data_IF_616792080899
#
_entry.id   IF_616792080899
#
_cell.length_a   1.000
_cell.length_b   1.000
_cell.length_c   1.000
_cell.angle_alpha   90.00
_cell.angle_beta   90.00
_cell.angle_gamma   90.00
#
_symmetry.space_group_name_H-M   'P 1'
#
loop_
_entity.id
_entity.type
_entity.pdbx_description
1 polymer ?
#
# COMPACT_ATOMS: atom_id res chain seq x y z
N UNK A 1 27.83 -44.41 -18.37
CA UNK A 1 27.43 -44.02 -20.14
C UNK A 1 27.57 -42.75 -20.43
N UNK A 2 29.03 -42.23 -20.87
CA UNK A 2 29.58 -41.25 -21.40
C UNK A 2 28.58 -40.92 -22.76
N UNK A 3 28.45 -39.78 -22.75
CA UNK A 3 28.18 -39.10 -24.31
C UNK A 3 29.37 -37.49 -24.32
N UNK A 4 30.34 -38.16 -24.89
CA UNK A 4 30.88 -36.35 -25.45
C UNK A 4 30.63 -36.36 -26.55
N UNK A 5 30.24 -34.89 -26.41
CA UNK A 5 30.65 -33.99 -27.47
C UNK A 5 31.62 -33.37 -28.04
N UNK A 6 31.91 -34.09 -29.23
CA UNK A 6 33.03 -32.94 -30.57
C UNK A 6 32.20 -31.67 -30.98
N UNK A 7 32.89 -30.86 -30.09
CA UNK A 7 33.11 -29.48 -30.90
C UNK A 7 34.40 -29.46 -31.66
N UNK A 8 33.48 -29.21 -33.32
CA UNK A 8 35.29 -29.13 -34.76
C UNK A 8 35.15 -27.80 -34.63
N UNK A 9 36.15 -27.22 -34.51
CA UNK A 9 36.59 -25.67 -34.77
C UNK A 9 37.18 -25.38 -36.15
N UNK A 10 36.38 -25.14 -36.98
CA UNK A 10 35.86 -24.06 -38.41
C UNK A 10 37.26 -23.38 -38.06
N UNK A 11 38.86 -23.88 -38.77
CA UNK A 11 39.92 -22.71 -39.26
C UNK A 11 38.89 -21.98 -40.02
N UNK A 12 39.09 -20.71 -39.98
CA UNK A 12 38.76 -19.59 -41.54
C UNK A 12 40.10 -19.18 -41.59
N UNK A 13 40.19 -19.67 -43.22
CA UNK A 13 41.40 -18.98 -43.62
C UNK A 13 40.93 -17.02 -43.95
N UNK A 14 42.19 -16.33 -43.44
CA UNK A 14 41.87 -15.28 -43.46
C UNK A 14 42.88 -15.12 -44.89
N UNK A 15 41.98 -13.89 -45.77
CA UNK A 15 43.04 -13.88 -47.09
C UNK A 15 43.58 -12.97 -46.95
N UNK A 16 44.55 -12.87 -47.12
CA UNK A 16 46.04 -12.12 -47.74
C UNK A 16 45.82 -10.52 -48.29
N UNK A 17 44.85 -10.86 -48.92
CA UNK A 17 44.38 -9.40 -49.70
C UNK A 17 43.39 -8.37 -48.71
N UNK A 18 43.23 -8.67 -47.83
CA UNK A 18 42.41 -7.54 -46.58
C UNK A 18 43.75 -7.20 -45.63
N UNK A 19 45.01 -8.01 -45.65
CA UNK A 19 46.15 -7.12 -44.46
C UNK A 19 46.56 -6.08 -45.94
N UNK A 20 47.16 -6.24 -46.89
CA UNK A 20 47.19 -4.93 -47.65
C UNK A 20 46.38 -3.79 -47.81
N UNK A 21 45.25 -4.02 -48.00
CA UNK A 21 44.53 -2.68 -47.80
C UNK A 21 44.60 -1.89 -46.50
N UNK A 22 45.18 -2.27 -45.32
CA UNK A 22 44.74 -1.59 -44.26
C UNK A 22 46.41 -1.22 -44.36
N UNK A 23 47.17 -1.41 -44.57
CA UNK A 23 48.25 -0.74 -44.54
C UNK A 23 48.51 0.54 -45.06
N UNK A 24 48.06 0.01 -46.75
CA UNK A 24 47.64 1.33 -47.53
C UNK A 24 47.06 2.85 -47.09
N UNK A 25 46.08 2.49 -45.83
CA UNK A 25 45.17 3.26 -45.15
C UNK A 25 46.12 4.40 -44.14
N UNK A 26 46.79 3.84 -43.43
CA UNK A 26 47.91 4.30 -42.54
C UNK A 26 48.84 4.73 -43.29
N UNK A 27 49.42 4.71 -44.33
CA UNK A 27 50.37 5.98 -44.99
C UNK A 27 49.93 7.11 -45.60
N UNK A 28 48.90 7.06 -45.57
CA UNK A 28 47.54 8.43 -46.55
C UNK A 28 47.94 9.40 -45.47
N UNK A 29 47.90 9.70 -43.84
CA UNK A 29 47.14 9.94 -42.81
C UNK A 29 48.32 10.59 -42.34
N UNK A 30 49.82 11.32 -43.00
CA UNK A 30 50.69 12.14 -42.77
C UNK A 30 51.41 13.16 -43.74
N UNK A 31 50.13 14.14 -44.31
CA UNK A 31 50.62 15.28 -45.14
C UNK A 31 49.52 16.06 -44.53
N UNK A 32 49.43 16.95 -43.72
CA UNK A 32 48.69 18.06 -43.86
C UNK A 32 48.78 18.64 -42.31
N UNK A 33 49.92 19.30 -42.15
CA UNK A 33 50.60 20.28 -40.97
C UNK A 33 50.29 21.93 -42.28
N UNK A 34 48.69 21.91 -41.27
CA UNK A 34 48.15 23.87 -41.27
C UNK A 34 47.77 23.98 -40.11
N UNK A 35 48.34 25.46 -40.21
CA UNK A 35 48.97 26.34 -38.89
C UNK A 35 47.65 26.48 -39.06
N UNK A 36 45.91 26.26 -37.94
CA UNK A 36 44.80 26.69 -37.85
C UNK A 36 45.28 27.74 -36.48
N UNK A 37 44.92 28.70 -36.83
CA UNK A 37 44.65 30.31 -35.54
C UNK A 37 43.78 29.46 -34.70
N UNK A 38 44.12 29.82 -33.46
CA UNK A 38 44.01 29.84 -31.92
C UNK A 38 42.06 30.40 -32.08
N UNK A 39 41.46 30.06 -32.96
CA UNK A 39 39.72 30.54 -32.35
C UNK A 39 39.67 29.74 -30.82
N UNK A 40 39.99 30.04 -30.01
CA UNK A 40 39.95 30.02 -28.47
C UNK A 40 38.24 30.00 -28.36
N UNK A 41 37.83 28.67 -28.68
CA UNK A 41 36.46 28.36 -28.18
C UNK A 41 36.64 27.90 -26.34
N UNK A 42 36.21 29.46 -26.29
CA UNK A 42 36.07 29.35 -24.77
C UNK A 42 34.70 28.50 -24.64
N UNK A 43 34.89 27.17 -24.47
CA UNK A 43 34.14 26.03 -23.57
C UNK A 43 33.87 27.11 -22.74
N UNK A 44 32.26 27.89 -22.73
CA UNK A 44 31.53 28.49 -21.46
C UNK A 44 31.06 26.98 -20.73
N UNK A 45 31.65 26.99 -19.74
CA UNK A 45 31.29 26.44 -19.25
C UNK A 45 30.35 26.05 -18.14
N UNK A 46 29.32 25.43 -18.96
CA UNK A 46 27.35 25.96 -18.29
C UNK A 46 27.69 25.17 -17.07
N UNK A 47 27.96 26.04 -16.17
CA UNK A 47 27.91 25.89 -14.66
C UNK A 47 26.46 25.47 -14.39
N UNK A 48 26.55 24.28 -14.70
CA UNK A 48 25.18 23.67 -14.21
C UNK A 48 24.98 24.17 -13.10
N UNK A 49 24.01 25.22 -12.36
CA UNK A 49 23.56 26.12 -11.40
C UNK A 49 22.39 24.25 -11.01
N UNK A 50 22.84 23.87 -9.62
CA UNK A 50 22.15 22.97 -9.04
C UNK A 50 21.05 23.38 -7.66
N UNK A 51 20.00 23.01 -7.69
CA UNK A 51 19.07 23.58 -6.44
C UNK A 51 18.71 22.17 -5.94
N UNK A 52 17.49 21.99 -4.63
CA UNK A 52 16.75 21.58 -4.23
C UNK A 52 15.84 21.15 -3.96
N UNK A 53 15.56 19.99 -4.36
CA UNK A 53 13.08 20.08 -4.41
C UNK A 53 13.08 18.98 -3.25
N UNK A 54 11.75 19.30 -2.41
CA UNK A 54 12.43 18.93 -0.97
C UNK A 54 10.04 18.96 -0.66
N UNK A 55 9.62 18.14 0.00
CA UNK A 55 8.01 18.14 0.46
C UNK A 55 7.97 16.80 0.89
N UNK A 56 7.05 17.02 0.93
CA UNK A 56 5.95 15.78 1.86
C UNK A 56 5.07 14.98 0.95
N UNK A 57 5.45 13.99 0.94
CA UNK A 57 3.89 12.65 -0.03
C UNK A 57 3.06 12.47 1.30
N UNK A 58 1.96 12.72 0.81
CA UNK A 58 0.60 12.35 1.45
C UNK A 58 -0.47 11.36 0.59
N UNK A 59 -1.54 10.82 0.92
CA UNK A 59 -2.78 10.38 0.87
C UNK A 59 -3.51 11.43 0.11
N UNK A 60 -4.14 11.20 -0.32
CA UNK A 60 -5.36 12.31 -1.15
C UNK A 60 -6.23 12.34 -0.54
N UNK A 61 -7.12 11.32 -0.12
CA UNK A 61 -7.87 11.23 0.67
C UNK A 61 -8.04 11.50 2.41
N UNK A 62 -7.04 11.01 3.01
CA UNK A 62 -7.01 10.99 4.20
C UNK A 62 -6.08 12.27 4.90
N UNK A 63 -5.11 13.08 3.72
CA UNK A 63 -4.30 13.60 4.13
C UNK A 63 -3.10 13.03 5.09
N UNK A 64 -3.12 12.19 5.33
CA UNK A 64 -1.89 11.60 6.61
C UNK A 64 -0.48 11.30 5.22
N UNK A 65 0.35 11.24 5.70
CA UNK A 65 1.85 11.16 5.72
C UNK A 65 1.88 10.16 5.19
N UNK A 66 2.63 9.76 3.75
CA UNK A 66 2.80 8.31 3.21
C UNK A 66 4.29 7.94 3.47
N UNK A 67 4.81 7.46 4.14
CA UNK A 67 6.12 6.72 4.88
C UNK A 67 7.05 5.74 3.79
N UNK A 68 8.23 5.81 3.41
CA UNK A 68 8.82 4.48 2.99
C UNK A 68 8.25 4.82 1.49
N UNK A 69 7.89 5.89 0.64
CA UNK A 69 7.38 5.91 -0.52
C UNK A 69 9.22 6.24 -1.10
N UNK A 70 9.36 5.07 -2.57
CA UNK A 70 10.64 5.82 -3.14
C UNK A 70 10.09 7.05 -3.82
N UNK A 71 10.98 7.95 -3.72
CA UNK A 71 10.90 9.23 -5.00
C UNK A 71 12.38 9.50 -5.80
N UNK A 72 11.75 9.28 -7.11
CA UNK A 72 12.81 9.36 -7.91
C UNK A 72 12.78 9.93 -8.73
N UNK A 73 14.65 10.93 -8.93
CA UNK A 73 14.59 11.59 -9.65
C UNK A 73 16.27 11.28 -10.58
N UNK A 74 16.02 11.31 -12.46
CA UNK A 74 16.67 10.80 -12.45
C UNK A 74 17.12 9.25 -12.06
N UNK A 75 18.70 9.11 -11.49
CA UNK A 75 19.49 8.23 -11.24
C UNK A 75 19.68 8.26 -9.49
N UNK A 76 19.03 9.28 -8.72
CA UNK A 76 18.73 8.96 -7.35
C UNK A 76 17.47 9.16 -6.92
N UNK A 77 17.26 8.49 -6.30
CA UNK A 77 16.37 7.56 -5.46
C UNK A 77 16.49 8.01 -3.65
N UNK A 78 15.18 8.37 -3.24
CA UNK A 78 15.18 8.74 -1.45
C UNK A 78 13.99 8.45 -1.30
N UNK A 79 13.79 7.77 -0.27
CA UNK A 79 12.66 7.01 0.71
C UNK A 79 12.22 8.43 1.90
N UNK A 80 10.59 8.23 1.96
CA UNK A 80 10.26 8.94 2.39
C UNK A 80 10.56 8.47 4.29
N UNK A 81 10.54 9.62 4.76
CA UNK A 81 10.41 9.47 6.46
C UNK A 81 9.45 8.95 6.77
N UNK A 82 9.21 9.09 8.13
CA UNK A 82 8.18 8.59 8.78
C UNK A 82 6.56 9.23 8.93
N UNK A 83 7.27 10.91 8.55
CA UNK A 83 6.55 11.59 8.18
C UNK A 83 5.97 12.22 6.81
N UNK A 84 6.44 11.26 5.89
CA UNK A 84 6.20 11.17 4.51
C UNK A 84 7.33 12.74 3.56
N UNK A 85 8.34 12.82 4.44
CA UNK A 85 9.44 13.65 4.08
C UNK A 85 10.04 13.49 3.17
N UNK A 86 10.90 13.93 2.01
CA UNK A 86 11.53 13.73 0.87
C UNK A 86 12.44 14.97 1.01
N UNK A 87 14.38 14.78 0.38
CA UNK A 87 14.75 15.85 -0.18
C UNK A 87 15.31 15.22 -1.01
N UNK A 88 15.56 15.81 -2.09
CA UNK A 88 16.35 15.77 -3.56
C UNK A 88 17.19 16.74 -3.31
N UNK A 89 18.90 16.61 -3.60
CA UNK A 89 19.55 17.40 -3.94
C UNK A 89 20.47 17.30 -5.19
N UNK A 90 21.32 18.17 -5.45
CA UNK A 90 21.80 18.42 -7.02
C UNK A 90 21.72 18.29 -7.73
N UNK A 91 19.74 18.69 -8.02
CA UNK A 91 18.84 18.76 -8.81
C UNK A 91 19.26 19.89 -9.89
N UNK A 92 19.54 19.72 -11.33
CA UNK A 92 20.23 20.91 -12.23
C UNK A 92 19.04 21.57 -12.25
N UNK A 93 19.41 22.86 -12.56
CA UNK A 93 18.28 24.05 -13.30
C UNK A 93 18.06 23.55 -14.74
N UNK A 94 16.50 23.79 -14.65
CA UNK A 94 16.05 22.92 -15.52
C UNK A 94 14.42 23.29 -15.77
N UNK A 95 14.02 22.92 -17.30
CA UNK A 95 12.56 22.70 -17.32
C UNK A 95 12.43 21.31 -17.50
N UNK A 96 11.08 20.92 -17.48
CA UNK A 96 10.42 19.85 -17.93
C UNK A 96 11.44 18.42 -17.03
N UNK A 97 11.30 18.74 -15.99
CA UNK A 97 12.09 17.77 -14.73
C UNK A 97 10.88 16.75 -15.11
N UNK A 98 11.26 15.24 -14.44
CA UNK A 98 10.45 14.86 -14.41
C UNK A 98 10.86 13.72 -12.95
N UNK A 99 9.91 13.75 -12.01
CA UNK A 99 9.66 12.77 -10.74
C UNK A 99 8.62 11.64 -10.79
N UNK A 100 9.49 10.23 -10.18
CA UNK A 100 8.53 9.14 -10.44
C UNK A 100 8.35 9.07 -9.07
N UNK A 101 7.10 9.09 -8.50
CA UNK A 101 6.76 8.09 -6.95
C UNK A 101 6.42 7.33 -6.88
N UNK A 102 6.93 5.83 -6.35
CA UNK A 102 6.10 4.94 -6.39
C UNK A 102 6.43 4.45 -4.42
N UNK A 103 4.98 3.72 -4.13
CA UNK A 103 4.83 3.44 -3.41
C UNK A 103 3.74 2.38 -2.81
N UNK A 104 4.00 1.45 -2.01
CA UNK A 104 2.91 0.19 -1.62
C UNK A 104 1.49 0.82 -1.59
N UNK A 105 0.44 -0.52 -2.30
CA UNK A 105 -0.88 -0.09 -2.50
C UNK A 105 -1.35 1.59 -2.79
N UNK A 106 -0.43 2.32 -3.64
CA UNK A 106 -0.79 3.66 -4.07
C UNK A 106 -0.36 3.64 -5.92
N UNK A 107 -1.22 4.09 -6.62
CA UNK A 107 -0.90 4.66 -8.19
C UNK A 107 0.67 4.77 -8.20
N UNK A 108 1.63 4.16 -8.90
CA UNK A 108 2.88 5.22 -9.28
C UNK A 108 2.17 6.63 -9.97
N UNK A 109 2.84 7.63 -9.34
CA UNK A 109 2.76 9.52 -10.10
C UNK A 109 3.92 9.49 -10.95
N UNK A 110 4.23 10.17 -11.95
CA UNK A 110 4.87 10.69 -12.53
C UNK A 110 4.61 12.40 -12.98
N UNK A 111 5.37 12.88 -12.18
CA UNK A 111 4.78 14.64 -11.95
C UNK A 111 6.23 15.12 -12.69
N UNK A 112 6.03 16.44 -13.60
CA UNK A 112 6.75 17.42 -14.06
C UNK A 112 6.92 18.72 -13.51
N UNK A 113 8.26 19.15 -13.50
CA UNK A 113 8.62 20.14 -12.56
C UNK A 113 9.45 21.12 -13.33
N UNK A 114 9.64 22.29 -13.37
CA UNK A 114 10.44 23.51 -13.55
C UNK A 114 11.29 23.56 -12.22
N UNK A 115 12.65 23.39 -12.31
CA UNK A 115 13.32 24.20 -11.18
C UNK A 115 14.47 25.37 -11.51
N UNK A 116 13.49 26.42 -11.55
CA UNK A 116 14.50 27.92 -11.57
C UNK A 116 15.22 28.51 -10.78
N UNK A 117 15.14 27.57 -9.44
CA UNK A 117 15.70 28.56 -7.98
C UNK A 117 16.39 27.46 -6.86
N UNK A 118 17.54 27.81 -6.22
CA UNK A 118 17.62 27.30 -5.51
C UNK A 118 17.04 26.15 -4.60
N UNK A 119 15.91 26.21 -4.20
CA UNK A 119 15.16 25.51 -3.48
C UNK A 119 13.56 25.66 -4.06
N UNK A 120 12.94 24.53 -4.76
CA UNK A 120 11.95 23.72 -4.68
C UNK A 120 11.08 22.97 -3.86
N UNK A 121 9.60 23.96 -3.16
CA UNK A 121 8.57 22.65 -2.10
C UNK A 121 7.75 22.33 -3.42
N UNK A 122 7.94 20.96 -3.24
CA UNK A 122 7.11 20.30 -4.05
C UNK A 122 6.56 19.07 -2.92
N UNK A 123 4.98 19.41 -2.67
CA UNK A 123 4.61 18.35 -2.03
C UNK A 123 3.57 17.42 -2.99
N UNK A 124 3.57 15.82 -2.58
CA UNK A 124 3.19 15.37 -3.88
C UNK A 124 2.15 14.40 -3.14
N UNK A 125 0.92 14.39 -3.69
CA UNK A 125 -0.55 13.60 -3.65
C UNK A 125 -0.34 11.99 -4.01
N UNK A 126 -0.79 10.88 -3.70
CA UNK A 126 -0.94 9.76 -3.64
C UNK A 126 -1.88 9.11 -3.62
N UNK A 127 -2.86 8.36 -4.85
CA UNK A 127 -4.00 7.64 -5.06
C UNK A 127 -3.95 6.25 -4.90
N UNK A 128 -4.66 6.05 -3.51
CA UNK A 128 -4.59 4.26 -3.37
C UNK A 128 -4.90 3.75 -4.52
N UNK A 129 -4.43 2.59 -4.91
CA UNK A 129 -5.03 1.80 -6.02
C UNK A 129 -6.08 0.93 -5.33
N UNK A 130 -6.51 0.81 -4.08
CA UNK A 130 -7.54 0.16 -3.13
C UNK A 130 -8.61 1.29 -2.31
N UNK A 131 -9.64 1.64 -2.53
CA UNK A 131 -10.28 2.39 -1.61
C UNK A 131 -10.82 1.39 -0.29
N UNK A 132 -9.66 1.81 0.16
CA UNK A 132 -9.89 0.99 2.03
C UNK A 132 -11.48 1.53 2.53
N UNK A 133 -11.72 2.96 2.26
CA UNK A 133 -13.40 2.63 2.69
C UNK A 133 -14.07 1.83 2.43
N UNK A 134 -14.26 1.52 1.00
CA UNK A 134 -14.96 0.91 -0.14
C UNK A 134 -14.58 -0.62 0.68
N UNK A 135 -13.38 -1.61 0.76
CA UNK A 135 -13.44 -2.54 1.14
C UNK A 135 -13.69 -2.81 2.78
N UNK A 136 -13.73 -1.65 3.66
CA UNK A 136 -13.75 -2.11 4.97
C UNK A 136 -15.80 -2.07 4.72
N UNK A 137 -16.29 -1.41 3.75
CA UNK A 137 -17.66 -1.04 3.87
C UNK A 137 -18.10 -2.87 3.54
N UNK A 138 -17.69 -3.42 2.27
CA UNK A 138 -17.64 -4.72 1.82
C UNK A 138 -17.37 -5.68 3.06
N UNK A 139 -16.45 -5.60 3.54
CA UNK A 139 -16.26 -6.39 5.14
C UNK A 139 -17.36 -6.33 5.70
N UNK A 140 -18.23 -5.11 6.26
CA UNK A 140 -19.48 -4.96 7.21
C UNK A 140 -20.66 -5.95 6.34
N UNK A 141 -20.83 -5.54 5.21
CA UNK A 141 -22.03 -5.96 4.62
C UNK A 141 -21.69 -7.69 3.95
N UNK A 142 -20.40 -8.13 3.83
CA UNK A 142 -19.95 -9.48 4.01
C UNK A 142 -20.10 -10.18 5.34
N UNK A 143 -19.75 -9.61 6.45
CA UNK A 143 -20.01 -10.60 7.90
C UNK A 143 -21.49 -10.59 8.24
N UNK A 144 -22.40 -9.48 7.38
CA UNK A 144 -23.93 -9.30 8.29
C UNK A 144 -24.39 -10.15 7.42
N UNK A 145 -24.30 -11.11 5.88
CA UNK A 145 -24.47 -11.94 5.34
C UNK A 145 -24.36 -13.13 5.97
N UNK A 146 -23.24 -13.28 6.06
CA UNK A 146 -22.54 -14.58 6.88
C UNK A 146 -23.00 -14.90 8.00
N UNK A 147 -23.78 -13.96 8.99
CA UNK A 147 -24.55 -13.74 10.27
C UNK A 147 -25.83 -14.28 10.09
N UNK A 148 -26.11 -13.46 9.17
CA UNK A 148 -27.54 -13.36 8.55
C UNK A 148 -28.43 -14.57 8.18
N UNK A 149 -27.75 -15.52 7.40
CA UNK A 149 -27.27 -16.71 6.40
C UNK A 149 -27.00 -17.70 7.32
N UNK A 150 -26.51 -17.50 8.58
CA UNK A 150 -26.01 -18.61 9.53
C UNK A 150 -25.25 -19.56 8.88
N UNK A 151 -23.95 -18.96 7.80
CA UNK A 151 -23.16 -19.92 7.29
C UNK A 151 -21.94 -20.48 7.88
N UNK A 152 -21.21 -21.32 7.53
CA UNK A 152 -20.09 -21.97 8.38
C UNK A 152 -18.98 -21.10 8.93
N UNK A 153 -19.26 -21.33 10.29
CA UNK A 153 -18.59 -20.77 11.41
C UNK A 153 -17.00 -20.42 11.12
N UNK A 154 -16.24 -21.29 10.29
CA UNK A 154 -15.12 -21.34 9.84
C UNK A 154 -15.01 -20.18 9.16
N UNK A 155 -16.07 -19.75 8.35
CA UNK A 155 -16.12 -18.13 7.06
C UNK A 155 -16.33 -17.06 8.06
N UNK A 156 -17.02 -16.96 9.23
CA UNK A 156 -17.07 -15.92 10.34
C UNK A 156 -15.96 -15.78 10.83
N UNK A 157 -14.92 -17.06 11.31
CA UNK A 157 -13.73 -16.75 11.85
C UNK A 157 -12.45 -16.11 10.90
N UNK A 158 -12.45 -16.36 9.86
CA UNK A 158 -11.80 -15.72 8.80
C UNK A 158 -11.65 -14.19 8.98
N UNK A 159 -13.05 -13.61 9.28
CA UNK A 159 -12.92 -12.11 9.44
C UNK A 159 -12.26 -11.25 10.80
N UNK A 160 -11.93 -12.32 11.81
CA UNK A 160 -10.98 -11.79 13.03
C UNK A 160 -9.48 -12.25 12.45
N UNK A 161 -8.35 -11.49 13.19
CA UNK A 161 -7.38 -11.41 13.32
C UNK A 161 -7.14 -12.43 14.09
N UNK A 162 -5.26 -13.43 13.95
CA UNK A 162 -5.29 -14.35 15.27
C UNK A 162 -4.92 -13.66 16.56
N UNK A 163 -4.60 -12.14 16.41
CA UNK A 163 -4.33 -10.99 17.77
C UNK A 163 -5.56 -10.50 18.05
N UNK A 164 -6.99 -10.89 17.46
CA UNK A 164 -7.93 -10.47 18.14
C UNK A 164 -8.35 -10.30 19.61
N UNK A 165 -8.55 -9.03 19.67
CA UNK A 165 -9.20 -9.07 21.18
C UNK A 165 -9.97 -7.82 21.48
N UNK A 166 -10.57 -7.97 22.73
CA UNK A 166 -11.95 -7.23 23.37
C UNK A 166 -11.30 -6.06 24.41
N UNK A 167 -11.94 -4.62 24.54
CA UNK A 167 -10.91 -3.96 25.55
C UNK A 167 -11.97 -4.89 26.87
N UNK A 168 -11.47 -4.25 27.60
CA UNK A 168 -11.53 -4.69 29.24
C UNK A 168 -12.63 -3.87 29.50
N UNK A 169 -13.13 -3.20 29.04
CA UNK A 169 -14.60 -2.57 29.25
C UNK A 169 -15.86 -3.71 28.52
N UNK A 170 -15.48 -4.15 27.79
CA UNK A 170 -16.08 -5.01 26.94
C UNK A 170 -16.87 -6.15 28.26
N UNK A 171 -15.22 -6.78 28.29
CA UNK A 171 -15.39 -7.79 29.21
C UNK A 171 -16.04 -7.80 30.62
N UNK A 172 -15.73 -6.21 31.19
CA UNK A 172 -16.57 -6.24 32.69
C UNK A 172 -17.85 -6.04 32.64
N UNK A 173 -17.99 -5.10 31.30
CA UNK A 173 -19.98 -4.82 30.93
C UNK A 173 -21.06 -6.20 30.65
N UNK A 174 -20.18 -6.93 30.02
CA UNK A 174 -20.69 -7.91 28.98
C UNK A 174 -20.87 -9.41 29.50
N UNK A 175 -19.70 -9.55 30.85
CA UNK A 175 -19.50 -10.78 31.14
C UNK A 175 -18.68 -11.75 29.93
N UNK A 176 -17.76 -11.58 28.97
CA UNK A 176 -17.23 -11.82 27.78
C UNK A 176 -17.38 -13.47 28.17
N UNK A 177 -18.16 -14.43 27.29
CA UNK A 177 -18.72 -15.49 27.17
C UNK A 177 -20.15 -15.74 27.32
N UNK A 178 -20.97 -14.54 27.51
CA UNK A 178 -22.26 -14.56 27.32
C UNK A 178 -22.55 -15.22 26.15
N UNK A 179 -21.64 -15.11 24.61
CA UNK A 179 -22.01 -15.72 23.44
C UNK A 179 -22.61 -14.78 22.71
N UNK A 180 -22.44 -13.35 22.98
CA UNK A 180 -22.48 -12.57 21.60
C UNK A 180 -21.44 -12.21 21.07
N UNK A 181 -20.64 -11.80 22.28
CA UNK A 181 -19.47 -10.97 21.44
C UNK A 181 -17.97 -12.10 22.19
N UNK A 182 -17.33 -12.13 21.13
CA UNK A 182 -15.63 -13.31 21.02
C UNK A 182 -15.34 -12.13 21.73
N UNK A 183 -14.62 -12.67 22.79
CA UNK A 183 -13.26 -12.45 24.21
C UNK A 183 -11.90 -11.95 23.26
N UNK A 184 -11.77 -13.09 22.54
CA UNK A 184 -10.56 -13.31 21.75
C UNK A 184 -10.80 -14.16 20.66
N UNK A 185 -9.47 -14.15 19.56
CA UNK A 185 -9.76 -14.85 18.45
C UNK A 185 -10.00 -16.83 19.09
N UNK A 186 -9.80 -17.39 20.36
CA UNK A 186 -9.89 -18.56 20.46
C UNK A 186 -11.28 -18.45 21.01
N UNK A 187 -11.94 -17.52 21.48
CA UNK A 187 -13.63 -17.91 21.67
C UNK A 187 -14.66 -17.85 20.23
N UNK A 188 -13.64 -17.18 19.32
CA UNK A 188 -15.00 -16.54 18.21
C UNK A 188 -15.67 -17.93 17.34
N UNK A 189 -14.81 -18.60 17.30
CA UNK A 189 -15.93 -20.08 17.00
C UNK A 189 -16.66 -20.95 17.56
N UNK A 190 -16.66 -20.87 19.19
CA UNK A 190 -17.58 -21.33 19.89
C UNK A 190 -18.72 -20.39 20.14
N UNK A 191 -18.18 -18.73 20.47
CA UNK A 191 -19.23 -18.05 20.38
C UNK A 191 -20.25 -18.23 19.63
N UNK A 192 -20.00 -17.84 17.83
CA UNK A 192 -20.78 -18.28 17.25
C UNK A 192 -21.23 -19.90 16.86
N UNK A 193 -20.81 -20.53 17.24
CA UNK A 193 -21.46 -21.92 17.22
C UNK A 193 -22.71 -21.69 18.52
N UNK A 194 -22.29 -20.89 19.59
CA UNK A 194 -23.53 -20.84 20.36
C UNK A 194 -24.33 -19.76 20.43
N UNK A 195 -24.27 -18.90 19.21
CA UNK A 195 -25.47 -18.08 19.00
C UNK A 195 -26.18 -18.76 17.82
N UNK A 196 -25.67 -19.55 17.09
CA UNK A 196 -26.30 -20.02 15.88
C UNK A 196 -27.34 -21.35 16.22
N UNK A 197 -26.26 -21.52 17.57
CA UNK A 197 -27.37 -23.07 18.14
C UNK A 197 -28.67 -22.25 19.05
N UNK A 198 -28.65 -21.13 19.32
CA UNK A 198 -29.35 -20.63 20.75
C UNK A 198 -30.56 -19.71 19.84
N UNK A 199 -30.38 -19.16 18.53
CA UNK A 199 -31.42 -18.46 17.87
C UNK A 199 -31.64 -19.02 16.88
N UNK A 200 -32.98 -18.48 15.99
CA UNK A 200 -33.18 -18.73 14.70
C UNK A 200 -33.02 -18.09 14.23
N UNK A 201 -33.08 -16.62 14.25
CA UNK A 201 -32.32 -15.73 13.42
C UNK A 201 -31.30 -15.08 14.38
N UNK A 202 -30.54 -14.37 13.40
CA UNK A 202 -29.34 -13.23 13.71
C UNK A 202 -29.34 -12.70 12.86
N UNK A 203 -29.31 -11.07 13.12
CA UNK A 203 -28.57 -10.51 12.29
C UNK A 203 -27.76 -9.37 12.97
N UNK A 204 -26.90 -8.96 12.19
CA UNK A 204 -25.75 -7.87 12.45
C UNK A 204 -25.88 -6.50 11.78
N UNK A 205 -26.44 -5.34 11.82
CA UNK A 205 -26.54 -4.16 11.43
C UNK A 205 -25.68 -3.38 12.01
N UNK A 206 -24.95 -2.41 10.86
CA UNK A 206 -23.73 -1.50 11.12
C UNK A 206 -23.92 -0.41 10.52
N UNK A 207 -24.78 0.68 11.65
CA UNK A 207 -24.95 2.02 11.34
C UNK A 207 -23.86 2.97 11.54
N UNK A 208 -24.12 4.49 10.62
CA UNK A 208 -23.67 5.13 10.80
C UNK A 208 -21.48 5.68 11.09
N UNK A 209 -21.54 4.40 10.34
CA UNK A 209 -20.06 3.75 10.01
C UNK A 209 -19.25 4.74 9.83
N UNK A 210 -18.18 5.64 10.32
CA UNK A 210 -17.27 6.40 10.07
C UNK A 210 -15.64 5.97 9.99
N UNK A 211 -15.23 5.75 8.79
CA UNK A 211 -14.26 4.81 8.85
C UNK A 211 -12.92 5.95 8.40
N UNK A 212 -11.80 5.51 9.42
CA UNK A 212 -10.03 6.37 8.96
C UNK A 212 -9.27 5.33 8.73
N UNK A 213 -8.73 5.46 6.83
CA UNK A 213 -7.58 4.73 6.65
C UNK A 213 -6.57 5.39 7.29
N UNK A 214 -5.62 4.58 8.27
CA UNK A 214 -4.60 4.91 8.69
C UNK A 214 -3.09 4.62 7.42
N UNK A 215 -3.08 3.87 7.37
CA UNK A 215 -2.18 3.23 5.83
C UNK A 215 -3.22 2.13 5.02
N UNK A 216 -2.52 2.16 4.43
CA UNK A 216 -3.22 0.72 3.45
C UNK A 216 -3.23 -1.13 3.78
N UNK A 217 -2.80 -1.09 5.16
CA UNK A 217 -2.88 -2.14 5.96
C UNK A 217 -3.67 -1.87 7.49
N UNK A 218 -4.03 -0.73 7.74
CA UNK A 218 -4.75 -0.34 9.13
C UNK A 218 -5.75 0.60 8.71
N UNK A 219 -7.13 0.17 9.26
CA UNK A 219 -7.50 1.44 9.37
C UNK A 219 -8.59 1.03 10.61
N UNK A 220 -9.06 2.29 11.17
CA UNK A 220 -10.47 2.44 12.25
C UNK A 220 -11.96 2.37 12.04
N UNK A 221 -12.85 2.02 12.65
CA UNK A 221 -14.21 2.82 12.37
C UNK A 221 -14.72 2.84 13.83
N UNK A 222 -15.57 3.53 13.69
CA UNK A 222 -16.19 3.97 14.95
C UNK A 222 -18.02 4.12 14.10
N UNK A 223 -18.72 3.17 14.51
CA UNK A 223 -20.17 2.63 13.89
C UNK A 223 -20.92 2.72 14.77
N UNK A 224 -22.27 2.28 14.71
CA UNK A 224 -23.67 1.61 15.37
C UNK A 224 -23.48 0.72 15.60
N UNK A 225 -23.71 -0.60 15.90
CA UNK A 225 -23.69 -1.76 16.10
C UNK A 225 -25.48 -2.52 16.57
N UNK A 226 -26.02 -2.64 15.72
CA UNK A 226 -27.24 -3.48 16.12
C UNK A 226 -27.64 -4.81 16.29
N UNK A 227 -27.34 -5.77 17.20
CA UNK A 227 -27.55 -6.92 16.91
C UNK A 227 -28.82 -7.50 17.15
N UNK A 228 -29.56 -8.06 16.12
CA UNK A 228 -31.10 -8.10 16.77
C UNK A 228 -30.99 -10.16 16.89
N UNK A 229 -31.65 -10.54 17.46
CA UNK A 229 -31.78 -12.25 17.46
C UNK A 229 -33.23 -12.13 17.94
N UNK A 230 -33.85 -13.25 17.04
CA UNK A 230 -35.37 -14.07 17.47
C UNK A 230 -34.68 -15.24 17.90
N UNK A 231 -35.94 -15.71 19.05
CA UNK A 231 -35.70 -17.39 19.44
C UNK A 231 -37.37 -17.58 19.75
N UNK A 232 -38.04 -19.25 19.26
CA UNK A 232 -39.05 -19.80 19.49
C UNK A 232 -39.70 -19.32 18.91
N UNK A 233 -40.78 -20.20 18.63
CA UNK A 233 -42.28 -20.01 18.16
C UNK A 233 -43.17 -18.51 18.18
N UNK A 234 -42.52 -17.95 19.27
CA UNK A 234 -43.02 -16.73 19.54
C UNK A 234 -42.47 -15.78 19.41
N UNK A 235 -41.42 -15.89 18.58
CA UNK A 235 -40.19 -14.67 17.85
C UNK A 235 -39.81 -14.16 18.90
N UNK A 236 -39.23 -14.44 20.54
CA UNK A 236 -38.78 -13.07 21.15
C UNK A 236 -37.66 -12.69 20.99
N UNK A 237 -37.90 -11.56 20.41
CA UNK A 237 -36.47 -10.52 19.83
C UNK A 237 -35.94 -10.35 21.20
N UNK A 238 -34.36 -10.27 20.81
CA UNK A 238 -33.44 -9.08 21.90
C UNK A 238 -32.62 -8.48 20.53
N UNK A 239 -32.78 -7.15 21.38
CA UNK A 239 -32.17 -6.24 20.96
C UNK A 239 -30.95 -5.43 21.29
N UNK A 240 -29.73 -5.77 20.87
CA UNK A 240 -28.21 -5.44 21.16
C UNK A 240 -28.12 -3.71 20.52
N UNK A 241 -27.80 -3.01 21.36
CA UNK A 241 -27.48 -1.60 20.25
C UNK A 241 -26.32 -1.09 21.12
N UNK A 242 -25.54 -0.46 20.00
CA UNK A 242 -24.24 -0.19 20.88
C UNK A 242 -23.53 0.72 20.03
N UNK A 243 -22.49 2.02 20.40
CA UNK A 243 -21.62 2.53 19.46
C UNK A 243 -19.99 1.53 19.88
N UNK A 244 -19.59 1.55 18.50
CA UNK A 244 -18.49 0.63 18.65
C UNK A 244 -17.15 1.12 17.79
N UNK A 245 -16.33 0.75 19.32
CA UNK A 245 -14.70 1.21 17.45
C UNK A 245 -14.23 -0.26 17.41
N UNK A 246 -13.72 -0.64 16.09
CA UNK A 246 -13.39 -1.50 15.39
C UNK A 246 -12.09 -1.02 14.96
N UNK A 247 -10.48 -1.75 15.37
CA UNK A 247 -9.94 -1.76 14.46
C UNK A 247 -9.38 -2.59 13.78
N UNK A 248 -9.00 -2.63 12.46
CA UNK A 248 -8.49 -3.49 11.39
C UNK A 248 -7.05 -4.20 11.14
N UNK A 249 -6.87 -4.66 10.70
CA UNK A 249 -5.39 -4.88 9.91
C UNK A 249 -5.53 -5.94 8.55
N UNK A 250 -4.88 -5.64 7.60
CA UNK A 250 -4.96 -6.49 6.35
C UNK A 250 -3.79 -7.36 6.41
N UNK A 251 -4.57 -8.72 6.50
CA UNK A 251 -3.56 -9.85 6.50
C UNK A 251 -3.74 -10.55 5.10
N UNK A 252 -2.52 -11.23 4.20
CA UNK A 252 -2.82 -11.68 3.20
C UNK A 252 -3.93 -11.08 2.64
N UNK A 253 -3.95 -10.06 2.04
CA UNK A 253 -5.08 -9.03 1.33
C UNK A 253 -6.50 -9.12 1.54
N UNK A 254 -6.75 -9.50 3.06
CA UNK A 254 -8.14 -9.65 3.37
C UNK A 254 -7.68 -8.98 4.88
N UNK A 255 -9.23 -8.12 4.77
CA UNK A 255 -9.75 -7.48 6.21
C UNK A 255 -9.47 -8.35 7.06
N UNK A 256 -9.12 -8.31 8.86
CA UNK A 256 -9.36 -8.67 9.81
C UNK A 256 -10.30 -7.61 10.43
N UNK A 257 -10.71 -7.78 11.97
CA UNK A 257 -11.12 -7.23 12.61
C UNK A 257 -9.71 -7.63 13.83
N UNK A 258 -8.99 -6.56 14.09
CA UNK A 258 -8.33 -7.07 14.87
C UNK A 258 -8.50 -6.32 16.38
N UNK A 259 -8.92 -5.26 16.84
CA UNK A 259 -9.57 -4.90 17.76
C UNK A 259 -10.81 -4.35 18.11
N UNK A 260 -11.79 -4.82 19.35
CA UNK A 260 -13.28 -3.88 19.46
C UNK A 260 -13.16 -3.60 20.27
N UNK A 261 -14.24 -2.36 20.88
CA UNK A 261 -14.39 -1.10 21.76
C UNK A 261 -15.81 -1.08 21.57
N UNK A 262 -16.23 -1.65 22.73
CA UNK A 262 -18.11 -0.94 22.77
C UNK A 262 -17.95 0.31 23.80
N UNK A 263 -18.23 1.68 23.61
CA UNK A 263 -18.72 2.42 24.28
C UNK A 263 -19.82 2.62 24.90
N UNK A 264 -20.55 2.61 24.22
CA UNK A 264 -22.16 2.40 25.33
C UNK A 264 -23.16 1.12 24.66
N UNK A 265 -23.80 0.69 25.93
CA UNK A 265 -24.92 -0.57 25.40
C UNK A 265 -26.06 -0.35 25.86
N UNK A 266 -27.15 -0.78 25.19
CA UNK A 266 -28.30 -0.68 25.49
C UNK A 266 -28.91 -1.96 25.17
N UNK A 267 -29.68 -2.68 26.22
CA UNK A 267 -30.24 -4.04 25.68
C UNK A 267 -31.87 -3.39 25.95
N UNK A 268 -32.00 -4.15 24.88
CA UNK A 268 -34.06 -3.92 24.99
C UNK A 268 -34.22 -5.58 24.68
N UNK A 269 -35.24 -6.01 25.72
CA UNK A 269 -35.28 -7.33 25.71
C UNK A 269 -36.88 -7.14 24.79
#
# INVERSE_FOLDING_TARGET
MQLFFFFKTKRTLINHEFTLILIALILFGYVGCQSQTSDRLVAEAETSAFGIVSGTVFDQISNQPVPNSNVTFSDQTVITDPLGRYVLRQVPYGKHHSISVVSDDYQTINLEFDLVQDYLPLNISLVRTNNVEQEIRRYFDRLSNLVANMEKVEDIEGHFSPNYVVSEDVVTQFGVGAGVIPADFTSVKPTFKKLFTNYDKIQFQFDHIKIHAHHAREASSVLQLVIVTEKGPRRKKMLIQTNAKINFEKWDGTWQTHFLQLLEVHLNP
#
